data_IF_528274443053
#
_entry.id   IF_528274443053
#
_cell.length_a   1.000
_cell.length_b   1.000
_cell.length_c   1.000
_cell.angle_alpha   90.00
_cell.angle_beta   90.00
_cell.angle_gamma   90.00
#
_symmetry.space_group_name_H-M   'P 1'
#
loop_
_entity.id
_entity.type
_entity.pdbx_description
1 polymer ?
#
# COMPACT_ATOMS: atom_id res chain seq x y z
N UNK A 1 82.18 -5.80 -12.76
CA UNK A 1 82.94 -4.52 -12.41
C UNK A 1 81.41 -3.89 -11.29
N UNK A 2 82.01 -3.48 -10.13
CA UNK A 2 81.55 -2.33 -9.20
C UNK A 2 80.03 -2.89 -8.10
N UNK A 3 80.51 -3.20 -6.98
CA UNK A 3 81.11 -2.87 -6.30
C UNK A 3 79.96 -1.58 -5.47
N UNK A 4 79.92 -2.00 -4.42
CA UNK A 4 79.44 -1.00 -3.10
C UNK A 4 78.15 -0.29 -3.26
N UNK A 5 77.58 -0.24 -2.05
CA UNK A 5 76.76 0.35 -0.93
C UNK A 5 76.06 -0.41 0.31
N UNK A 6 77.47 -0.75 1.27
CA UNK A 6 76.91 -0.05 2.12
C UNK A 6 75.56 0.42 3.43
N UNK A 7 75.94 -0.77 4.35
CA UNK A 7 75.10 -0.91 5.78
C UNK A 7 74.71 1.01 6.23
N UNK A 8 73.36 0.87 6.79
CA UNK A 8 73.55 1.20 8.00
C UNK A 8 72.42 0.22 8.86
N UNK A 9 72.21 -0.56 10.14
CA UNK A 9 71.86 -0.99 11.31
C UNK A 9 71.06 0.20 11.90
N UNK A 10 69.63 -0.71 12.41
CA UNK A 10 69.54 -0.59 13.93
C UNK A 10 68.30 -1.18 14.18
N UNK A 11 68.39 -2.55 15.16
CA UNK A 11 67.40 -3.26 16.15
C UNK A 11 65.69 -2.51 16.19
N UNK A 12 64.93 -2.79 15.73
CA UNK A 12 64.49 -4.29 17.02
C UNK A 12 62.49 -4.37 17.02
N UNK A 13 62.74 -5.52 17.52
CA UNK A 13 61.80 -6.12 16.97
C UNK A 13 60.40 -5.16 18.05
N UNK A 14 59.11 -5.24 17.24
CA UNK A 14 58.14 -4.92 17.84
C UNK A 14 56.60 -6.10 17.45
N UNK A 15 56.44 -6.57 18.44
CA UNK A 15 55.25 -8.07 18.31
C UNK A 15 53.78 -7.31 18.40
N UNK A 16 53.12 -7.82 17.82
CA UNK A 16 51.47 -7.65 18.51
C UNK A 16 50.41 -6.79 17.97
N UNK A 17 49.62 -7.19 17.44
CA UNK A 17 48.36 -5.80 17.95
C UNK A 17 47.58 -5.82 16.43
N UNK A 18 46.96 -7.58 16.25
CA UNK A 18 45.67 -7.04 15.56
C UNK A 18 44.65 -6.54 16.26
N UNK A 19 43.92 -5.70 15.39
CA UNK A 19 42.81 -5.46 16.25
C UNK A 19 42.17 -4.85 14.89
N UNK A 20 41.78 -5.67 13.62
CA UNK A 20 40.62 -5.36 12.88
C UNK A 20 39.13 -4.51 12.95
N UNK A 21 39.26 -2.89 13.29
CA UNK A 21 38.55 -2.35 13.45
C UNK A 21 37.12 -2.67 12.86
N UNK A 22 36.35 -3.33 12.97
CA UNK A 22 34.79 -3.73 12.36
C UNK A 22 34.48 -2.28 12.17
N UNK A 23 34.08 -2.35 10.60
CA UNK A 23 33.23 -1.26 10.31
C UNK A 23 32.15 -1.21 10.84
N UNK A 24 31.58 -0.39 11.46
CA UNK A 24 30.13 0.12 11.82
C UNK A 24 29.24 0.20 10.78
N UNK A 25 28.44 -0.78 9.83
CA UNK A 25 27.74 -0.19 8.75
C UNK A 25 26.36 -0.08 9.33
N UNK A 26 26.32 1.29 9.62
CA UNK A 26 24.92 1.96 10.18
C UNK A 26 24.13 2.43 8.97
N UNK A 27 23.37 1.11 8.32
CA UNK A 27 22.27 0.86 7.11
C UNK A 27 20.89 1.09 8.13
N UNK A 28 20.57 2.03 8.83
CA UNK A 28 19.29 2.50 8.74
C UNK A 28 18.98 3.55 7.41
N UNK A 29 18.54 2.61 6.55
CA UNK A 29 17.59 2.85 5.62
C UNK A 29 15.84 2.96 6.16
N UNK A 30 15.55 3.84 7.06
CA UNK A 30 14.09 4.19 7.48
C UNK A 30 13.93 4.53 6.06
N UNK A 31 12.63 3.61 5.72
CA UNK A 31 12.31 4.01 4.09
C UNK A 31 10.61 4.40 4.69
N UNK A 32 11.52 6.07 5.18
CA UNK A 32 9.49 6.73 5.56
C UNK A 32 8.53 6.53 4.58
N UNK A 33 7.15 5.92 5.63
CA UNK A 33 5.95 6.01 4.80
C UNK A 33 5.71 6.85 4.24
N UNK A 34 5.63 6.68 2.57
CA UNK A 34 5.00 7.63 1.65
C UNK A 34 3.76 8.25 2.60
N UNK A 35 3.66 9.44 2.42
CA UNK A 35 2.15 10.11 2.88
C UNK A 35 1.58 9.57 1.67
N UNK A 36 0.61 8.64 2.24
CA UNK A 36 -0.06 8.16 1.16
C UNK A 36 -1.76 8.49 1.46
N UNK A 37 -3.07 8.87 0.88
CA UNK A 37 -4.37 9.47 0.91
C UNK A 37 -4.83 8.07 2.35
N UNK A 38 -4.73 7.20 2.78
CA UNK A 38 -5.11 6.47 3.64
C UNK A 38 -5.85 5.14 3.00
N UNK A 39 -6.47 4.76 3.85
CA UNK A 39 -7.51 3.56 3.42
C UNK A 39 -9.29 4.39 2.84
N UNK A 40 -9.61 4.10 1.80
CA UNK A 40 -11.01 4.79 1.68
C UNK A 40 -12.22 4.03 1.97
N UNK A 41 -12.88 4.46 2.99
CA UNK A 41 -13.77 4.14 3.65
C UNK A 41 -14.79 4.79 3.98
N UNK A 42 -16.21 3.43 4.05
CA UNK A 42 -16.95 4.37 4.52
C UNK A 42 -17.37 5.24 6.10
N UNK A 43 -18.07 5.97 6.37
CA UNK A 43 -18.01 6.89 7.90
C UNK A 43 -18.54 5.47 8.22
N UNK A 44 -20.01 5.73 8.07
CA UNK A 44 -21.01 4.40 8.20
C UNK A 44 -21.69 3.68 7.12
N UNK A 45 -22.11 2.02 7.50
CA UNK A 45 -22.77 1.48 6.80
C UNK A 45 -23.94 2.34 6.07
N UNK A 46 -24.11 2.36 4.93
CA UNK A 46 -25.21 2.90 4.30
C UNK A 46 -25.15 4.46 4.08
N UNK A 47 -23.94 4.80 4.13
CA UNK A 47 -23.76 6.52 3.76
C UNK A 47 -24.02 6.69 2.32
N UNK A 48 -23.15 5.58 1.18
CA UNK A 48 -23.21 5.39 -0.10
C UNK A 48 -24.87 5.04 -0.63
N UNK A 49 -25.25 6.71 -1.17
CA UNK A 49 -26.69 5.84 -1.44
C UNK A 49 -27.03 4.79 -2.84
N UNK A 50 -28.03 4.10 -2.88
CA UNK A 50 -28.07 3.00 -3.72
C UNK A 50 -28.91 1.86 -3.21
N UNK A 51 -29.40 0.86 -3.85
CA UNK A 51 -29.87 -0.59 -4.00
C UNK A 51 -28.44 -1.42 -3.29
N UNK A 52 -28.43 -2.09 -1.81
CA UNK A 52 -27.78 -3.12 -1.86
C UNK A 52 -27.99 -4.82 -2.86
N UNK A 53 -26.69 -4.87 -2.57
CA UNK A 53 -26.58 -6.18 -3.57
C UNK A 53 -25.49 -7.25 -2.81
N UNK A 54 -25.38 -8.60 -3.20
CA UNK A 54 -24.80 -9.47 -2.97
C UNK A 54 -23.47 -9.20 -4.11
N UNK A 55 -22.25 -8.96 -3.50
CA UNK A 55 -21.19 -8.23 -4.44
C UNK A 55 -19.74 -9.60 -4.60
N UNK A 56 -19.55 -9.98 -5.58
CA UNK A 56 -18.70 -11.08 -5.45
C UNK A 56 -17.21 -10.52 -6.78
N UNK A 57 -16.38 -10.50 -6.84
CA UNK A 57 -15.19 -10.47 -7.56
C UNK A 57 -13.50 -10.38 -6.87
N UNK A 58 -12.88 -10.26 -7.89
CA UNK A 58 -11.16 -10.54 -7.69
C UNK A 58 -10.93 -9.28 -7.06
N UNK A 59 -10.60 -9.34 -5.94
CA UNK A 59 -9.27 -8.02 -5.45
C UNK A 59 -7.89 -7.33 -6.49
N UNK A 60 -8.09 -6.36 -6.97
CA UNK A 60 -7.00 -5.87 -7.79
C UNK A 60 -6.43 -4.42 -6.75
N UNK A 61 -5.10 -4.76 -6.86
CA UNK A 61 -4.56 -3.67 -6.39
C UNK A 61 -3.47 -3.14 -7.57
N UNK A 62 -4.21 -1.78 -8.16
CA UNK A 62 -3.71 -0.72 -9.11
C UNK A 62 -2.38 -0.83 -8.66
N UNK A 63 -1.71 -0.18 -10.30
CA UNK A 63 0.17 0.25 -9.78
C UNK A 63 0.04 1.62 -9.23
N UNK A 64 -0.74 2.45 -9.03
CA UNK A 64 -1.07 3.69 -8.22
C UNK A 64 -1.50 3.25 -6.75
N UNK A 65 -2.35 1.85 -6.34
CA UNK A 65 -2.15 1.39 -4.92
C UNK A 65 -4.02 1.84 -4.93
N UNK A 66 -4.47 2.14 -5.85
CA UNK A 66 -5.79 2.03 -6.03
C UNK A 66 -6.50 0.19 -5.66
N UNK A 67 -7.67 0.12 -4.66
CA UNK A 67 -7.99 -0.83 -4.69
C UNK A 67 -9.30 -0.99 -5.93
N UNK A 68 -9.56 -2.02 -6.99
CA UNK A 68 -10.20 -2.33 -7.96
C UNK A 68 -11.34 -3.54 -7.55
N UNK A 69 -12.58 -3.73 -7.59
CA UNK A 69 -13.25 -4.93 -7.66
C UNK A 69 -13.00 -5.61 -9.08
N UNK A 70 -12.54 -6.49 -9.98
CA UNK A 70 -12.96 -7.44 -11.08
C UNK A 70 -14.39 -7.83 -10.66
N UNK A 71 -15.06 -7.86 -11.12
CA UNK A 71 -16.37 -8.08 -11.10
C UNK A 71 -16.99 -9.23 -12.46
N UNK A 72 -17.44 -9.97 -12.57
CA UNK A 72 -17.78 -11.26 -13.27
C UNK A 72 -17.90 -10.63 -15.02
N UNK A 73 -19.00 -9.43 -14.96
CA UNK A 73 -18.78 -8.83 -16.49
C UNK A 73 -17.56 -8.13 -16.76
N UNK A 74 -16.63 -8.05 -16.08
CA UNK A 74 -14.94 -7.70 -16.72
C UNK A 74 -14.50 -6.14 -15.99
N UNK A 75 -16.11 -5.66 -15.65
CA UNK A 75 -16.02 -4.19 -14.66
C UNK A 75 -14.96 -4.09 -13.45
N UNK A 76 -14.22 -3.25 -13.44
CA UNK A 76 -13.16 -3.07 -12.21
C UNK A 76 -13.63 -1.43 -11.28
N UNK A 77 -14.53 -1.59 -10.50
CA UNK A 77 -14.94 -0.16 -9.62
C UNK A 77 -14.15 0.00 -8.82
N UNK A 78 -13.74 1.20 -8.49
CA UNK A 78 -12.77 1.68 -7.70
C UNK A 78 -13.88 0.99 -6.24
N UNK A 79 -12.68 0.54 -5.45
CA UNK A 79 -13.26 0.06 -3.48
C UNK A 79 -13.49 1.13 -2.82
N UNK A 80 -14.55 1.55 -2.10
CA UNK A 80 -14.70 2.09 -0.73
C UNK A 80 -14.90 1.36 0.15
N UNK A 81 -14.17 0.56 1.35
CA UNK A 81 -14.13 -0.34 1.85
C UNK A 81 -15.10 0.01 3.40
N UNK A 82 -15.67 -1.13 3.74
CA UNK A 82 -16.60 -0.62 4.97
C UNK A 82 -15.90 -0.04 6.64
N UNK A 83 -16.56 0.70 7.14
CA UNK A 83 -16.16 1.09 8.00
C UNK A 83 -15.35 0.63 9.21
N UNK A 84 -14.26 0.62 9.63
CA UNK A 84 -13.00 0.24 10.18
C UNK A 84 -11.98 -0.60 9.46
N UNK A 85 -11.99 -0.16 8.34
CA UNK A 85 -11.19 -1.45 7.37
C UNK A 85 -10.13 -0.63 7.59
N UNK A 86 -8.70 -1.12 7.49
CA UNK A 86 -7.41 -0.61 7.37
C UNK A 86 -5.93 -1.43 6.64
N UNK A 87 -5.12 -0.24 6.52
CA UNK A 87 -4.53 -0.23 5.70
C UNK A 87 -3.43 -1.18 6.15
N UNK A 88 -2.50 -2.40 5.96
CA UNK A 88 -1.31 -3.10 6.47
C UNK A 88 -0.92 -4.03 5.35
N UNK A 89 0.99 -3.27 4.63
CA UNK A 89 1.29 -3.15 3.80
C UNK A 89 0.17 -2.88 2.56
N UNK A 90 -0.11 -3.92 1.57
CA UNK A 90 -0.35 -4.00 0.49
C UNK A 90 -1.88 -4.52 1.21
N UNK A 91 -2.53 -4.52 1.80
CA UNK A 91 -3.62 -5.48 2.24
C UNK A 91 -4.61 -4.57 3.14
N UNK A 92 -5.55 -5.06 2.65
CA UNK A 92 -7.23 -4.52 3.21
C UNK A 92 -7.34 -5.48 4.54
N UNK A 93 -7.74 -4.86 5.88
CA UNK A 93 -7.75 -5.49 6.98
C UNK A 93 -8.83 -5.11 7.64
N UNK A 94 -10.01 -6.12 7.24
CA UNK A 94 -11.35 -5.79 8.29
C UNK A 94 -11.30 -6.72 8.92
N UNK A 95 -11.26 -6.72 10.70
CA UNK A 95 -11.59 -7.49 12.12
C UNK A 95 -10.08 -8.69 11.75
N UNK A 96 -10.84 -9.69 11.68
CA UNK A 96 -9.85 -10.75 11.02
C UNK A 96 -9.53 -11.37 9.50
N UNK A 97 -10.26 -10.55 8.74
CA UNK A 97 -10.31 -10.64 6.97
C UNK A 97 -8.74 -9.86 6.78
N UNK A 98 -8.45 -10.43 5.94
CA UNK A 98 -7.09 -9.73 5.25
C UNK A 98 -7.10 -10.31 3.82
N UNK A 99 -7.49 -9.06 3.11
CA UNK A 99 -7.37 -9.29 1.69
C UNK A 99 -6.36 -8.79 0.41
N UNK A 100 -6.08 -9.11 -0.18
CA UNK A 100 -5.13 -8.89 -0.99
C UNK A 100 -5.13 -8.75 -2.32
N UNK A 101 -4.17 -8.21 -3.41
CA UNK A 101 -4.23 -8.47 -5.04
C UNK A 101 -4.55 -10.05 -5.38
N UNK A 102 -5.29 -10.03 -5.62
CA UNK A 102 -6.08 -11.45 -6.29
C UNK A 102 -7.26 -12.33 -5.51
N UNK A 103 -7.01 -11.72 -4.06
CA UNK A 103 -8.14 -12.97 -3.46
C UNK A 103 -9.65 -12.39 -4.66
N UNK A 104 -10.12 -13.49 -4.11
CA UNK A 104 -12.08 -13.52 -4.37
C UNK A 104 -12.46 -12.89 -2.93
N UNK A 105 -13.27 -11.82 -3.04
CA UNK A 105 -14.41 -11.66 -2.28
C UNK A 105 -15.52 -11.70 -2.36
N UNK A 106 -16.32 -11.66 -1.74
CA UNK A 106 -17.58 -11.85 -1.74
C UNK A 106 -18.09 -11.36 -0.14
N UNK A 107 -19.39 -10.09 -0.10
CA UNK A 107 -19.97 -9.83 0.60
C UNK A 107 -21.46 -8.43 0.72
N UNK A 108 -21.54 -7.55 0.73
CA UNK A 108 -22.58 -6.80 0.44
C UNK A 108 -22.06 -6.12 0.13
N UNK A 109 -22.39 -5.04 -0.94
CA UNK A 109 -22.40 -3.09 -1.07
C UNK A 109 -23.30 -2.70 -2.31
N UNK A 110 -22.77 -2.00 -2.72
CA UNK A 110 -23.46 -1.10 -3.61
C UNK A 110 -22.68 -0.77 -4.81
N UNK A 111 -23.27 -0.76 -6.16
CA UNK A 111 -22.10 -0.18 -7.38
C UNK A 111 -22.88 1.27 -7.48
N UNK A 112 -22.23 1.89 -7.50
CA UNK A 112 -22.69 3.55 -7.95
C UNK A 112 -21.36 4.26 -8.91
N UNK A 113 -22.53 5.37 -9.70
CA UNK A 113 -21.53 6.42 -9.87
C UNK A 113 -20.50 7.10 -9.32
N UNK A 114 -19.23 7.51 -9.27
CA UNK A 114 -18.77 8.41 -8.58
C UNK A 114 -19.78 9.97 -7.65
N UNK A 115 -20.17 10.33 -8.70
CA UNK A 115 -21.18 11.13 -8.43
C UNK A 115 -22.46 11.02 -6.97
N UNK A 116 -22.54 9.78 -6.70
CA UNK A 116 -23.29 9.66 -5.72
C UNK A 116 -22.57 9.99 -4.27
N UNK A 117 -20.82 9.69 -4.29
CA UNK A 117 -19.88 9.51 -3.13
C UNK A 117 -20.54 10.70 -2.58
N UNK A 118 -20.44 10.70 -1.03
CA UNK A 118 -20.43 12.35 -0.12
C UNK A 118 -19.42 13.16 0.03
N UNK A 119 -19.83 14.22 -0.53
CA UNK A 119 -18.17 15.14 -1.13
C UNK A 119 -17.83 14.85 -2.34
N UNK A 120 -18.53 14.18 -3.30
CA UNK A 120 -17.93 14.26 -4.58
C UNK A 120 -18.02 15.84 -5.01
N UNK A 121 -18.59 16.44 -5.11
CA UNK A 121 -19.36 18.00 -5.56
C UNK A 121 -18.23 18.84 -5.36
N UNK A 122 -17.24 18.89 -3.96
CA UNK A 122 -15.98 19.11 -3.46
C UNK A 122 -14.97 18.91 -4.02
N UNK A 123 -14.41 19.77 -4.47
CA UNK A 123 -12.81 19.26 -5.46
C UNK A 123 -12.02 18.81 -3.79
N UNK A 124 -12.19 19.77 -3.13
CA UNK A 124 -10.93 19.85 -1.55
C UNK A 124 -11.99 18.49 -0.89
N UNK A 125 -12.52 17.89 -0.84
CA UNK A 125 -13.49 16.30 -0.28
C UNK A 125 -11.95 15.38 -0.53
N UNK A 126 -12.05 14.55 0.52
CA UNK A 126 -11.04 13.14 0.62
C UNK A 126 -12.08 12.54 -0.82
N UNK A 127 -13.03 12.44 -0.95
CA UNK A 127 -14.27 11.32 -2.06
C UNK A 127 -13.62 11.87 -3.42
N UNK A 128 -13.86 13.18 -3.59
CA UNK A 128 -13.16 13.74 -4.72
C UNK A 128 -11.98 13.44 -4.87
N UNK A 129 -10.84 13.81 -4.30
CA UNK A 129 -9.45 13.90 -4.05
C UNK A 129 -9.09 12.40 -4.30
N UNK A 130 -9.29 11.29 -3.70
CA UNK A 130 -8.63 10.38 -3.61
C UNK A 130 -9.81 9.33 -5.08
N UNK A 131 -11.39 9.39 -4.96
CA UNK A 131 -11.47 8.91 -6.25
C UNK A 131 -11.23 9.55 -7.58
N UNK A 132 -10.83 10.82 -7.74
CA UNK A 132 -10.70 11.13 -9.01
C UNK A 132 -8.96 10.51 -9.20
N UNK A 133 -8.14 10.51 -8.12
CA UNK A 133 -6.96 10.00 -8.68
C UNK A 133 -6.81 8.09 -8.77
N UNK A 134 -8.19 7.66 -8.21
CA UNK A 134 -8.43 6.22 -8.78
C UNK A 134 -9.49 5.98 -9.45
N UNK A 135 -9.70 7.16 -10.62
CA UNK A 135 -10.30 6.97 -11.91
C UNK A 135 -11.82 6.70 -11.94
N UNK A 136 -12.47 7.15 -10.33
CA UNK A 136 -13.80 6.72 -10.11
C UNK A 136 -14.63 6.85 -10.83
N UNK A 137 -14.82 8.35 -11.39
CA UNK A 137 -15.65 8.93 -12.54
C UNK A 137 -15.90 8.03 -13.76
N UNK A 138 -14.43 7.04 -14.08
CA UNK A 138 -14.56 6.35 -15.36
C UNK A 138 -14.93 5.11 -15.07
N UNK A 139 -13.94 4.49 -13.83
CA UNK A 139 -14.49 2.87 -14.02
C UNK A 139 -15.57 2.47 -13.14
N UNK A 140 -16.31 3.83 -12.25
CA UNK A 140 -17.31 3.56 -11.27
C UNK A 140 -16.73 3.24 -10.08
N UNK A 141 -17.76 3.36 -8.67
CA UNK A 141 -17.70 2.77 -7.32
C UNK A 141 -18.31 1.49 -6.86
N UNK A 142 -17.41 0.81 -6.38
CA UNK A 142 -18.31 0.00 -5.45
C UNK A 142 -18.06 0.29 -3.88
N UNK A 143 -19.15 0.27 -3.15
CA UNK A 143 -19.24 0.36 -2.09
C UNK A 143 -19.48 -0.37 -1.25
N UNK A 144 -18.38 -1.06 -0.57
CA UNK A 144 -19.01 -2.51 0.72
C UNK A 144 -19.29 -2.36 2.08
N UNK A 145 -20.35 -2.88 2.35
CA UNK A 145 -20.45 -2.60 3.64
C UNK A 145 -20.31 -3.73 4.78
N UNK A 146 -20.01 -4.84 4.16
CA UNK A 146 -19.10 -5.64 4.76
C UNK A 146 -18.46 -7.08 3.44
N UNK A 147 -17.66 -7.72 4.05
CA UNK A 147 -16.82 -8.23 3.16
C UNK A 147 -15.95 -9.22 3.65
N UNK A 148 -16.13 -10.34 3.23
CA UNK A 148 -15.57 -11.81 3.47
C UNK A 148 -14.75 -12.08 2.52
N UNK A 149 -13.25 -12.64 2.74
CA UNK A 149 -12.67 -13.43 1.89
C UNK A 149 -12.69 -15.18 1.57
N UNK A 150 -13.22 -15.10 0.16
CA UNK A 150 -13.05 -16.65 -0.15
C UNK A 150 -12.42 -17.67 -0.03
#
# INVERSE_FOLDING_TARGET
MRAGARAHGIRRAVRAGGAAATVLVVAACGTDSEAGFGMPTQQSVGQVPGERSDVEGVLRVEANGCFTLELDDGTRPWVVWPAGTTMDAEAAVLGTTRATDGDRLAGRGVLVDASALPGWENADSYAHAFGAFCDAEAVGVVALDEVDRR
#
